data_IF_340318119951
#
_entry.id   IF_340318119951
#
_cell.length_a   1.000
_cell.length_b   1.000
_cell.length_c   1.000
_cell.angle_alpha   90.00
_cell.angle_beta   90.00
_cell.angle_gamma   90.00
#
_symmetry.space_group_name_H-M   'P 1'
#
loop_
_entity.id
_entity.type
_entity.pdbx_description
1 polymer ?
#
# COMPACT_ATOMS: atom_id res chain seq x y z
N UNK A 1 64.18 37.23 -37.47
CA UNK A 1 62.82 37.63 -36.37
C UNK A 1 62.21 36.25 -36.47
N UNK A 2 62.07 35.71 -35.29
CA UNK A 2 61.71 33.72 -35.01
C UNK A 2 60.59 34.48 -34.32
N UNK A 3 59.46 33.21 -34.73
CA UNK A 3 58.62 33.29 -33.81
C UNK A 3 57.20 32.40 -34.39
N UNK A 4 56.77 31.10 -33.90
CA UNK A 4 56.78 30.15 -33.31
C UNK A 4 56.32 29.37 -33.77
N UNK A 5 56.66 27.69 -33.62
CA UNK A 5 56.36 26.65 -33.82
C UNK A 5 55.78 26.18 -32.42
N UNK A 6 54.36 26.04 -32.27
CA UNK A 6 53.65 25.13 -31.17
C UNK A 6 52.85 23.48 -31.70
N UNK A 7 53.22 22.45 -31.67
CA UNK A 7 52.45 21.54 -31.65
C UNK A 7 51.93 21.12 -30.09
N UNK A 8 50.69 20.92 -29.74
CA UNK A 8 50.32 20.44 -28.71
C UNK A 8 49.33 19.29 -28.72
N UNK A 9 49.68 17.91 -28.57
CA UNK A 9 48.68 17.00 -28.55
C UNK A 9 47.96 16.88 -26.84
N UNK A 10 47.17 15.62 -27.36
CA UNK A 10 46.23 15.01 -25.60
C UNK A 10 44.73 16.11 -25.32
N UNK A 11 43.95 15.18 -25.42
CA UNK A 11 43.67 13.84 -24.96
C UNK A 11 41.92 14.04 -25.18
N UNK A 12 41.74 12.30 -25.27
CA UNK A 12 40.47 12.10 -24.85
C UNK A 12 39.22 12.20 -23.98
N UNK A 13 38.38 12.45 -24.45
CA UNK A 13 37.01 12.55 -23.44
C UNK A 13 36.38 11.50 -23.89
N UNK A 14 36.73 10.08 -23.33
CA UNK A 14 35.32 8.95 -23.35
C UNK A 14 34.20 9.61 -22.64
N UNK A 15 33.20 9.69 -23.47
CA UNK A 15 31.92 9.65 -23.10
C UNK A 15 31.33 8.27 -22.92
N UNK A 16 31.73 7.88 -21.51
CA UNK A 16 30.71 6.88 -20.52
C UNK A 16 29.60 7.11 -20.57
N UNK A 17 28.83 5.79 -21.46
CA UNK A 17 27.70 6.33 -21.48
C UNK A 17 27.07 5.14 -20.53
N UNK A 18 27.37 6.09 -19.70
CA UNK A 18 26.67 5.32 -18.06
C UNK A 18 24.95 4.95 -18.46
N UNK A 19 24.95 2.96 -19.13
CA UNK A 19 23.88 2.62 -19.31
C UNK A 19 23.83 2.45 -18.06
N UNK A 20 22.86 2.98 -17.27
CA UNK A 20 22.13 2.93 -16.03
C UNK A 20 21.49 2.00 -16.27
N UNK A 21 21.31 0.22 -16.22
CA UNK A 21 20.69 -0.91 -16.31
C UNK A 21 19.97 -0.98 -15.52
N UNK A 22 19.12 0.25 -15.01
CA UNK A 22 17.56 0.10 -14.24
C UNK A 22 17.22 -0.69 -14.85
N UNK A 23 16.68 -2.08 -14.99
CA UNK A 23 15.21 -2.42 -15.23
C UNK A 23 14.36 -2.04 -15.50
N UNK A 24 13.69 -1.24 -16.31
CA UNK A 24 12.77 -0.40 -16.12
C UNK A 24 11.20 -1.66 -15.48
N UNK A 25 11.23 -1.28 -14.84
CA UNK A 25 10.15 -2.25 -13.62
C UNK A 25 8.88 -1.71 -14.59
N UNK A 26 8.38 -1.77 -16.08
CA UNK A 26 7.15 -1.08 -16.28
C UNK A 26 6.06 -1.95 -14.95
N UNK A 27 5.45 -0.74 -14.37
CA UNK A 27 4.44 -0.93 -13.43
C UNK A 27 3.11 -0.73 -13.97
N UNK A 28 2.11 -1.45 -13.71
CA UNK A 28 0.74 -0.94 -14.32
C UNK A 28 0.53 -0.07 -14.02
N UNK A 29 -0.60 1.23 -14.37
CA UNK A 29 -1.13 2.49 -14.19
C UNK A 29 -2.36 2.61 -13.88
N UNK A 30 -3.22 2.84 -13.41
CA UNK A 30 -4.51 3.02 -13.73
C UNK A 30 -5.09 4.03 -12.89
N UNK A 31 -5.94 4.69 -13.49
CA UNK A 31 -6.68 5.61 -12.33
C UNK A 31 -8.07 5.26 -12.16
N UNK A 32 -8.29 6.15 -10.73
CA UNK A 32 -9.10 5.83 -9.59
C UNK A 32 -10.06 6.91 -9.57
N UNK A 33 -11.75 6.95 -9.78
CA UNK A 33 -12.32 7.95 -9.41
C UNK A 33 -13.21 7.68 -8.12
N UNK A 34 -13.39 8.31 -6.95
CA UNK A 34 -14.14 8.07 -6.51
C UNK A 34 -15.97 8.37 -6.63
N UNK A 35 -16.29 7.59 -5.99
CA UNK A 35 -17.57 7.58 -5.89
C UNK A 35 -18.42 7.58 -5.32
N UNK A 36 -18.52 8.00 -4.43
CA UNK A 36 -18.64 9.31 -3.67
C UNK A 36 -18.57 10.72 -3.40
N UNK A 37 -17.45 11.04 -3.95
CA UNK A 37 -17.02 12.45 -3.62
C UNK A 37 -16.68 13.21 -5.02
N UNK A 38 -15.83 11.99 -5.86
CA UNK A 38 -15.50 12.65 -7.53
C UNK A 38 -13.74 12.96 -7.22
N UNK A 39 -13.27 12.75 -6.75
CA UNK A 39 -11.60 12.42 -6.16
C UNK A 39 -10.95 11.67 -7.25
N UNK A 40 -10.36 12.10 -8.21
CA UNK A 40 -9.37 11.29 -8.91
C UNK A 40 -7.95 11.03 -8.38
N UNK A 41 -7.81 9.73 -8.39
CA UNK A 41 -6.28 9.39 -8.10
C UNK A 41 -5.59 8.07 -8.51
N UNK A 42 -4.42 8.38 -9.28
CA UNK A 42 -3.28 7.72 -10.03
C UNK A 42 -3.02 6.33 -8.97
N UNK A 43 -2.81 5.46 -9.30
CA UNK A 43 -2.75 4.11 -8.76
C UNK A 43 -1.73 3.22 -9.82
N UNK A 44 -0.40 2.49 -9.08
CA UNK A 44 0.19 1.60 -9.79
C UNK A 44 0.76 0.57 -8.88
N UNK A 45 0.24 -0.69 -9.82
CA UNK A 45 0.48 -1.94 -9.64
C UNK A 45 1.76 -2.46 -9.61
N UNK A 46 2.50 -2.69 -8.68
CA UNK A 46 3.99 -2.74 -8.21
C UNK A 46 4.61 -4.08 -8.98
N UNK A 47 5.97 -4.29 -9.63
CA UNK A 47 6.48 -5.12 -10.40
C UNK A 47 7.65 -4.89 -9.95
N UNK A 48 8.34 -6.37 -9.31
CA UNK A 48 7.23 -7.18 -8.41
C UNK A 48 6.24 -6.92 -7.74
N UNK A 49 5.16 -8.00 -7.60
CA UNK A 49 4.07 -7.53 -6.90
C UNK A 49 4.58 -7.71 -5.25
N UNK A 50 3.91 -6.94 -4.86
CA UNK A 50 3.73 -6.61 -3.00
C UNK A 50 2.78 -8.07 -2.73
N UNK A 51 3.75 -8.50 -2.13
CA UNK A 51 3.39 -9.67 -0.35
C UNK A 51 3.30 -9.36 0.48
N UNK A 52 1.99 -9.41 1.10
CA UNK A 52 1.54 -9.49 2.50
C UNK A 52 1.50 -11.21 3.28
N UNK A 53 2.63 -11.06 4.72
CA UNK A 53 2.63 -12.35 5.22
C UNK A 53 2.04 -11.61 7.18
N UNK A 54 1.03 -12.51 7.01
CA UNK A 54 0.83 -12.03 8.58
C UNK A 54 1.50 -13.32 9.67
N UNK A 55 2.30 -12.52 10.42
CA UNK A 55 3.31 -13.11 11.82
C UNK A 55 2.51 -13.14 13.26
N UNK A 56 2.24 -14.24 13.80
CA UNK A 56 1.53 -14.72 15.07
C UNK A 56 2.49 -15.22 15.49
N UNK A 57 3.41 -14.83 16.64
CA UNK A 57 4.89 -15.76 17.45
C UNK A 57 5.29 -16.14 16.23
N UNK A 58 5.50 -17.55 16.27
CA UNK A 58 6.15 -18.17 15.07
C UNK A 58 5.25 -18.72 14.27
N UNK A 59 4.13 -18.91 14.01
CA UNK A 59 3.48 -18.56 12.87
C UNK A 59 3.42 -17.73 11.47
N UNK A 60 3.58 -17.81 10.48
CA UNK A 60 3.00 -17.48 9.62
C UNK A 60 2.10 -17.50 8.31
N UNK A 61 1.77 -16.93 7.87
CA UNK A 61 0.85 -16.90 6.61
C UNK A 61 0.66 -15.96 6.13
N UNK A 62 0.83 -16.31 4.82
CA UNK A 62 0.32 -15.84 3.51
C UNK A 62 -0.68 -14.91 3.20
N UNK A 63 -1.13 -13.92 2.96
CA UNK A 63 -2.68 -13.15 2.61
C UNK A 63 -2.48 -13.13 0.95
N UNK A 64 -3.29 -14.03 0.00
CA UNK A 64 -4.00 -14.18 -1.03
C UNK A 64 -4.19 -13.07 -1.68
N UNK A 65 -4.03 -12.50 -2.58
CA UNK A 65 -5.06 -11.42 -3.17
C UNK A 65 -6.01 -11.79 -4.48
N UNK A 66 -7.00 -11.63 -4.62
CA UNK A 66 -7.86 -11.76 -5.93
C UNK A 66 -7.54 -10.23 -6.67
N UNK A 67 -7.36 -9.51 -6.29
CA UNK A 67 -6.78 -8.00 -6.23
C UNK A 67 -5.46 -7.45 -5.81
N UNK A 68 -4.62 -7.36 -6.65
CA UNK A 68 -3.21 -7.05 -6.52
C UNK A 68 -2.75 -5.54 -5.25
N UNK A 69 -2.17 -5.44 -4.39
CA UNK A 69 -2.41 -4.19 -3.52
C UNK A 69 -1.56 -3.12 -4.52
N UNK A 70 -1.95 -1.94 -4.43
CA UNK A 70 -1.69 -1.04 -5.18
C UNK A 70 -0.73 -0.02 -4.00
N UNK A 71 -0.35 0.94 -5.33
CA UNK A 71 0.66 2.41 -4.93
C UNK A 71 -0.53 3.30 -5.02
N UNK A 72 -0.27 4.14 -4.45
CA UNK A 72 -1.36 5.61 -4.71
C UNK A 72 -0.74 6.95 -3.25
N UNK A 73 0.11 7.47 -3.47
CA UNK A 73 0.53 8.69 -3.38
C UNK A 73 1.81 7.81 -2.06
N UNK A 74 2.07 6.89 -2.83
CA UNK A 74 3.72 6.15 -1.82
C UNK A 74 2.65 5.78 -0.50
N UNK A 75 1.32 5.02 -0.58
CA UNK A 75 0.70 4.82 0.13
C UNK A 75 0.65 3.02 -0.66
N UNK A 76 0.83 1.99 0.33
CA UNK A 76 0.58 0.76 -0.24
C UNK A 76 -1.00 0.09 0.37
N UNK A 77 -1.90 0.03 -0.53
CA UNK A 77 -3.45 -0.16 -0.76
C UNK A 77 -3.13 -1.61 -1.09
N UNK A 78 -4.13 -2.05 -0.08
CA UNK A 78 -4.44 -3.57 0.10
C UNK A 78 -6.02 -4.05 0.25
N UNK A 79 -6.39 -4.85 -0.63
CA UNK A 79 -8.07 -5.38 -0.28
C UNK A 79 -8.58 -5.64 0.87
N UNK A 80 -9.21 -5.12 1.66
CA UNK A 80 -9.63 -4.93 3.04
C UNK A 80 -9.93 -6.33 3.35
N UNK A 81 -10.89 -6.54 2.95
CA UNK A 81 -11.56 -7.90 3.28
C UNK A 81 -10.53 -9.26 3.23
N UNK A 82 -9.42 -9.22 2.55
CA UNK A 82 -8.52 -10.39 2.67
C UNK A 82 -7.77 -10.14 3.98
N UNK A 83 -7.24 -8.63 4.35
CA UNK A 83 -6.38 -8.90 5.09
C UNK A 83 -7.40 -8.89 6.48
N UNK A 84 -8.67 -8.40 6.57
CA UNK A 84 -9.34 -8.89 7.89
C UNK A 84 -9.84 -10.33 8.11
N UNK A 85 -10.18 -11.01 6.73
CA UNK A 85 -10.71 -12.50 6.45
C UNK A 85 -9.33 -13.38 7.49
N UNK A 86 -8.04 -13.02 6.27
CA UNK A 86 -6.90 -13.65 7.09
C UNK A 86 -6.44 -13.70 8.76
N UNK A 87 -6.64 -12.45 9.35
CA UNK A 87 -7.13 -12.59 10.64
C UNK A 87 -8.43 -12.45 11.50
N UNK A 88 -9.00 -13.42 10.62
CA UNK A 88 -10.32 -14.30 11.18
C UNK A 88 -11.47 -13.16 11.82
N UNK A 89 -11.79 -12.02 11.33
CA UNK A 89 -12.64 -11.39 11.18
C UNK A 89 -13.24 -11.55 10.52
N UNK A 90 -14.82 -11.34 10.82
CA UNK A 90 -16.08 -11.30 10.06
C UNK A 90 -16.11 -10.17 9.08
N UNK A 91 -16.29 -9.62 7.70
CA UNK A 91 -16.30 -8.62 7.36
C UNK A 91 -17.23 -8.37 6.39
N UNK A 92 -18.42 -7.19 6.62
CA UNK A 92 -19.82 -7.22 6.12
C UNK A 92 -19.34 -5.42 5.26
N UNK A 93 -20.22 -5.73 3.90
CA UNK A 93 -20.08 -4.45 2.94
C UNK A 93 -21.87 -3.69 3.18
N UNK A 94 -21.95 -2.51 3.15
CA UNK A 94 -23.34 -1.84 3.56
C UNK A 94 -23.16 -0.75 1.91
N UNK A 95 -23.79 -1.57 1.03
CA UNK A 95 -23.79 -0.63 -0.42
C UNK A 95 -24.26 1.11 -0.08
N UNK A 96 -25.70 0.77 0.62
CA UNK A 96 -26.04 2.19 0.54
C UNK A 96 -24.99 3.00 1.45
N UNK A 97 -24.14 3.34 2.75
CA UNK A 97 -23.38 4.24 2.88
C UNK A 97 -22.06 4.20 2.48
N UNK A 98 -21.43 3.25 1.65
CA UNK A 98 -20.28 2.35 1.10
C UNK A 98 -19.54 2.13 2.61
N UNK A 99 -20.03 1.39 3.20
CA UNK A 99 -19.15 1.18 4.47
C UNK A 99 -18.64 -0.42 4.49
N UNK A 100 -17.50 -0.43 5.09
CA UNK A 100 -17.27 -1.30 5.22
C UNK A 100 -16.95 -1.93 6.64
N UNK A 101 -17.61 -2.87 7.03
CA UNK A 101 -17.25 -3.24 9.48
C UNK A 101 -16.60 -4.59 9.21
N UNK A 102 -15.95 -4.37 9.58
CA UNK A 102 -14.98 -5.87 10.10
C UNK A 102 -15.02 -6.18 11.17
N UNK A 103 -15.37 -7.73 12.20
CA UNK A 103 -15.67 -7.46 13.45
C UNK A 103 -14.90 -8.74 13.77
N UNK A 104 -13.95 -8.58 15.14
CA UNK A 104 -13.37 -9.87 15.17
C UNK A 104 -13.16 -10.08 16.82
N UNK A 105 -13.54 -10.84 17.36
CA UNK A 105 -12.93 -10.75 19.27
C UNK A 105 -13.63 -9.77 20.03
N UNK A 106 -12.81 -9.05 20.53
CA UNK A 106 -13.62 -7.74 20.77
C UNK A 106 -12.97 -6.06 19.99
N UNK A 107 -12.74 -6.50 19.14
CA UNK A 107 -12.26 -5.33 17.63
C UNK A 107 -13.31 -5.31 16.80
N UNK A 108 -13.94 -4.21 16.85
CA UNK A 108 -14.58 -3.67 15.58
C UNK A 108 -14.24 -2.85 14.50
N UNK A 109 -13.66 -2.51 13.63
CA UNK A 109 -13.56 -1.39 12.83
C UNK A 109 -14.88 -1.52 11.71
N UNK A 110 -14.47 -0.04 11.61
CA UNK A 110 -16.23 0.70 10.52
C UNK A 110 -15.40 1.55 9.54
N UNK A 111 -15.33 1.58 8.08
CA UNK A 111 -14.41 2.65 7.27
C UNK A 111 -15.25 2.45 6.30
N UNK A 112 -15.69 4.06 5.50
CA UNK A 112 -16.61 4.35 4.99
C UNK A 112 -15.35 4.60 3.28
N UNK A 113 -15.90 4.17 2.50
CA UNK A 113 -15.00 4.62 0.74
C UNK A 113 -14.96 6.66 0.66
N UNK A 114 -14.00 6.76 0.28
CA UNK A 114 -13.88 8.14 0.22
C UNK A 114 -13.60 9.07 1.99
N UNK A 115 -13.75 8.46 2.73
CA UNK A 115 -13.47 8.77 3.91
C UNK A 115 -11.64 8.51 4.54
N UNK A 116 -11.16 9.67 4.76
CA UNK A 116 -10.24 9.54 5.47
C UNK A 116 -10.00 9.21 7.05
N UNK A 117 -10.93 8.50 7.57
CA UNK A 117 -11.12 8.33 8.85
C UNK A 117 -11.41 6.42 8.41
N UNK A 118 -10.88 6.05 10.18
CA UNK A 118 -10.77 4.52 10.42
C UNK A 118 -11.17 5.10 11.62
N UNK A 119 -12.06 3.85 12.22
CA UNK A 119 -13.11 3.67 13.46
C UNK A 119 -12.79 2.48 14.04
N UNK A 120 -12.63 2.57 15.15
CA UNK A 120 -12.18 1.57 16.02
C UNK A 120 -13.52 1.02 17.30
N UNK A 121 -13.56 -0.19 17.59
CA UNK A 121 -15.29 -0.32 18.68
C UNK A 121 -16.01 0.69 18.95
N UNK A 122 -16.93 1.30 17.88
CA UNK A 122 -17.94 2.11 18.13
C UNK A 122 -18.66 1.69 18.76
N UNK A 123 -18.47 0.22 19.18
CA UNK A 123 -19.95 -0.31 19.84
C UNK A 123 -20.10 -0.16 21.59
N UNK A 124 -19.43 1.29 22.42
CA UNK A 124 -19.52 1.31 23.32
C UNK A 124 -17.98 1.14 24.17
N UNK A 125 -17.65 0.33 23.62
CA UNK A 125 -15.57 -0.47 24.11
C UNK A 125 -14.85 0.78 24.06
N UNK A 126 -15.18 2.07 23.57
CA UNK A 126 -13.96 3.10 23.44
C UNK A 126 -13.98 3.16 21.84
N UNK A 127 -14.06 4.16 21.58
CA UNK A 127 -14.29 4.97 20.06
C UNK A 127 -13.03 5.04 20.08
N UNK A 128 -11.60 4.66 18.91
CA UNK A 128 -10.94 5.65 18.36
C UNK A 128 -10.82 5.71 17.05
N UNK A 129 -10.73 7.11 16.07
CA UNK A 129 -10.39 7.40 14.93
C UNK A 129 -8.81 7.20 14.89
N UNK A 130 -8.40 6.82 13.67
CA UNK A 130 -7.07 6.44 12.75
C UNK A 130 -7.61 7.10 11.81
N UNK A 131 -6.51 8.23 11.41
CA UNK A 131 -6.77 9.24 10.03
C UNK A 131 -5.70 7.96 8.87
N UNK A 132 -6.38 8.34 8.11
CA UNK A 132 -5.74 7.30 6.54
C UNK A 132 -5.07 8.57 6.11
N UNK A 133 -3.90 8.55 5.23
CA UNK A 133 -2.98 9.10 4.56
C UNK A 133 -3.91 9.23 2.89
N UNK A 134 -4.26 8.09 2.53
CA UNK A 134 -4.97 8.01 1.70
C UNK A 134 -6.57 7.52 1.72
N UNK A 135 -7.50 7.78 1.62
CA UNK A 135 -9.14 7.21 1.70
C UNK A 135 -9.10 5.87 1.39
N UNK A 136 -10.15 5.20 1.78
CA UNK A 136 -10.02 3.91 1.02
C UNK A 136 -11.11 3.93 -0.39
N UNK A 137 -10.39 3.16 -1.14
CA UNK A 137 -10.61 3.41 -2.28
C UNK A 137 -11.66 1.88 -3.11
N UNK A 138 -12.56 1.79 -4.08
CA UNK A 138 -12.95 0.60 -4.66
C UNK A 138 -12.18 0.28 -5.97
N UNK A 139 -11.02 -0.53 -6.31
CA UNK A 139 -10.68 -0.79 -7.49
C UNK A 139 -11.00 -2.00 -7.74
N UNK A 140 -11.42 -2.13 -9.00
CA UNK A 140 -12.01 -3.59 -9.44
C UNK A 140 -12.85 -4.26 -8.95
N UNK A 141 -14.01 -3.69 -8.25
CA UNK A 141 -14.92 -4.43 -7.02
C UNK A 141 -14.55 -4.53 -5.82
N UNK A 142 -12.98 -3.91 -5.87
CA UNK A 142 -12.50 -4.54 -4.54
C UNK A 142 -11.95 -3.39 -3.20
N UNK A 143 -12.34 -2.91 -2.17
CA UNK A 143 -12.25 -1.92 -1.10
C UNK A 143 -10.66 -2.59 -0.56
N UNK A 144 -9.99 -1.23 -0.87
CA UNK A 144 -8.60 -0.86 -0.80
C UNK A 144 -8.26 0.14 0.43
N UNK A 145 -7.42 -0.86 1.50
CA UNK A 145 -7.32 0.37 2.31
C UNK A 145 -5.88 0.72 2.60
N UNK A 146 -5.05 1.74 2.78
CA UNK A 146 -3.68 1.98 3.61
C UNK A 146 -3.51 0.73 4.64
N UNK A 147 -2.56 -0.26 4.41
CA UNK A 147 -2.40 -1.24 4.92
C UNK A 147 -1.64 -0.82 6.71
N UNK A 148 -1.30 0.21 6.58
CA UNK A 148 -0.53 1.02 8.03
C UNK A 148 -1.87 1.57 8.61
N UNK A 149 -2.55 1.81 8.37
CA UNK A 149 -3.57 2.78 8.69
C UNK A 149 -4.48 1.40 9.19
N UNK A 150 -4.55 -0.01 8.43
CA UNK A 150 -5.01 -1.45 9.23
C UNK A 150 -4.23 -1.66 10.67
N UNK A 151 -3.02 -1.58 10.51
CA UNK A 151 -2.20 -1.39 11.55
C UNK A 151 -1.68 -0.59 12.94
N UNK A 152 -2.15 0.51 12.54
CA UNK A 152 -2.33 1.26 13.77
C UNK A 152 -3.69 0.96 14.40
N UNK A 153 -4.38 0.71 13.38
CA UNK A 153 -6.07 0.20 14.14
C UNK A 153 -6.11 -0.78 15.14
N UNK A 154 -5.16 -1.83 14.61
CA UNK A 154 -5.10 -3.20 15.16
C UNK A 154 -3.95 -3.27 16.25
N UNK A 155 -3.10 -1.69 16.60
CA UNK A 155 -1.77 -1.83 17.50
C UNK A 155 -0.99 -2.80 16.81
N UNK A 156 -0.53 -3.13 15.44
CA UNK A 156 0.09 -3.67 15.18
C UNK A 156 0.99 -3.22 14.12
N UNK A 157 2.44 -4.01 14.07
CA UNK A 157 3.55 -3.41 13.22
C UNK A 157 3.46 -3.80 11.98
N UNK A 158 3.57 -2.87 11.17
CA UNK A 158 3.88 -2.88 9.70
C UNK A 158 5.13 -3.33 9.09
N UNK A 159 5.99 -3.83 8.45
CA UNK A 159 7.15 -3.93 8.04
C UNK A 159 7.33 -4.45 6.70
N UNK A 160 8.15 -3.26 6.15
CA UNK A 160 8.84 -3.46 4.59
C UNK A 160 10.10 -4.26 4.43
N UNK A 161 9.83 -5.47 3.54
CA UNK A 161 11.17 -5.95 2.66
C UNK A 161 11.38 -5.54 1.96
N UNK A 162 12.23 -4.65 1.62
CA UNK A 162 12.41 -3.95 -0.24
C UNK A 162 13.31 -5.47 -0.75
N UNK A 163 13.95 -6.16 -0.54
CA UNK A 163 14.73 -7.19 -0.99
C UNK A 163 13.40 -8.78 -1.71
N UNK A 164 12.45 -8.81 -0.75
CA UNK A 164 11.48 -9.68 -1.12
C UNK A 164 10.03 -9.27 -1.47
N UNK A 165 10.06 -8.00 -1.75
CA UNK A 165 8.33 -7.10 -1.89
C UNK A 165 7.62 -7.46 -0.89
N UNK A 166 8.20 -7.97 0.39
CA UNK A 166 7.04 -8.20 1.03
C UNK A 166 7.02 -7.48 2.58
N UNK A 167 5.73 -7.25 2.76
CA UNK A 167 5.39 -6.63 4.04
C UNK A 167 4.81 -7.79 5.16
N UNK A 168 5.46 -7.65 5.88
CA UNK A 168 5.18 -8.25 7.32
C UNK A 168 4.07 -7.70 8.12
N UNK A 169 3.35 -8.77 8.48
CA UNK A 169 2.34 -7.52 9.47
C UNK A 169 1.84 -8.62 10.51
N UNK A 170 2.74 -7.86 12.05
CA UNK A 170 3.01 -8.15 13.18
C UNK A 170 2.05 -8.04 14.32
N UNK A 171 2.41 -8.67 15.09
CA UNK A 171 2.21 -8.05 16.80
C UNK A 171 0.53 -7.79 16.74
N UNK A 172 -0.01 -8.78 16.43
CA UNK A 172 -1.97 -7.74 16.30
C UNK A 172 -2.47 -8.89 17.29
N UNK A 173 -3.66 -8.14 18.13
CA UNK A 173 -4.35 -8.92 18.78
C UNK A 173 -5.72 -8.59 18.30
N UNK A 174 -6.43 -9.77 18.79
CA UNK A 174 -7.99 -9.40 18.06
C UNK A 174 -9.11 -9.93 19.11
#
# INVERSE_FOLDING_TARGET
MVKNMKKKIITMTILTSMLLTGSLSVSAAGNYTDPVNGVSYEYTIPNPEITVTLMNYDKFKDVTFDQAPVIIDGRTLVPMRAIFEALAMAVTWDDSTKTVKAAGGQTDIILTVGDNKLYRNTNNRGNAIFELDVPAQIINGRTLVPLRAIGDALNSTVTWNENTHNILFSGYTI
#
